data_IF_985742110290
#
_entry.id   IF_985742110290
#
_cell.length_a   1.000
_cell.length_b   1.000
_cell.length_c   1.000
_cell.angle_alpha   90.00
_cell.angle_beta   90.00
_cell.angle_gamma   90.00
#
_symmetry.space_group_name_H-M   'P 1'
#
loop_
_entity.id
_entity.type
_entity.pdbx_description
1 polymer ?
#
# COMPACT_ATOMS: atom_id res chain seq x y z
N UNK A 1 26.12 36.12 -34.28
CA UNK A 1 27.41 35.31 -33.95
C UNK A 1 26.72 33.96 -33.51
N UNK A 2 27.10 33.02 -33.66
CA UNK A 2 27.57 31.48 -33.39
C UNK A 2 26.24 31.30 -32.37
N UNK A 3 25.43 30.65 -32.35
CA UNK A 3 25.15 29.34 -31.94
C UNK A 3 25.87 28.00 -31.52
N UNK A 4 26.39 27.43 -30.44
CA UNK A 4 26.85 26.29 -30.33
C UNK A 4 25.80 25.42 -29.97
N UNK A 5 25.59 24.61 -30.44
CA UNK A 5 24.39 23.09 -30.29
C UNK A 5 25.63 21.72 -30.29
N UNK A 6 25.50 21.61 -28.78
CA UNK A 6 26.45 20.46 -27.97
C UNK A 6 26.02 19.10 -28.30
N UNK A 7 25.96 18.39 -29.92
CA UNK A 7 25.87 17.14 -29.79
C UNK A 7 26.50 16.20 -29.10
N UNK A 8 25.97 15.36 -27.73
CA UNK A 8 26.83 14.09 -27.50
C UNK A 8 26.50 12.95 -28.44
N UNK A 9 28.11 12.73 -28.88
CA UNK A 9 27.94 11.61 -29.82
C UNK A 9 28.48 10.44 -29.16
N UNK A 10 28.14 9.59 -28.74
CA UNK A 10 28.54 8.19 -28.18
C UNK A 10 29.00 7.47 -29.04
N UNK A 11 30.96 7.65 -28.73
CA UNK A 11 31.93 6.91 -29.25
C UNK A 11 32.07 5.63 -28.85
N UNK A 12 31.56 4.36 -30.06
CA UNK A 12 32.02 3.07 -29.87
C UNK A 12 33.57 3.17 -29.75
N UNK A 13 34.22 2.66 -28.75
CA UNK A 13 35.53 2.20 -28.76
C UNK A 13 35.39 0.77 -28.81
N UNK A 14 36.55 0.42 -30.41
CA UNK A 14 36.83 -0.77 -31.20
C UNK A 14 38.36 -1.11 -30.45
N UNK A 15 38.32 -1.95 -29.34
CA UNK A 15 39.61 -2.44 -28.99
C UNK A 15 40.11 -3.78 -30.15
N UNK A 16 41.13 -3.48 -30.71
CA UNK A 16 41.89 -4.88 -31.30
C UNK A 16 42.62 -4.96 -30.16
N UNK A 17 42.67 -6.81 -30.43
CA UNK A 17 43.26 -7.84 -29.49
C UNK A 17 44.00 -8.23 -30.36
N UNK A 18 45.11 -8.52 -30.86
CA UNK A 18 45.80 -9.22 -31.41
C UNK A 18 46.57 -10.43 -30.94
N UNK A 19 46.15 -11.84 -31.25
CA UNK A 19 46.70 -13.25 -31.32
C UNK A 19 47.22 -13.68 -30.34
N UNK A 20 46.21 -14.91 -30.06
CA UNK A 20 46.72 -16.17 -29.33
C UNK A 20 46.31 -16.31 -28.07
N UNK A 21 45.19 -16.99 -27.51
CA UNK A 21 44.73 -17.98 -26.80
C UNK A 21 43.47 -18.52 -27.62
N UNK A 22 42.95 -20.11 -27.19
CA UNK A 22 41.72 -20.70 -27.70
C UNK A 22 40.64 -20.69 -26.58
N UNK A 23 39.52 -20.61 -27.52
CA UNK A 23 38.54 -20.76 -26.95
C UNK A 23 38.01 -20.99 -25.53
N UNK A 24 37.04 -20.08 -25.20
CA UNK A 24 35.81 -20.23 -24.59
C UNK A 24 35.56 -18.77 -23.58
N UNK A 25 35.23 -18.05 -24.55
CA UNK A 25 34.58 -16.50 -23.23
C UNK A 25 33.72 -16.34 -24.60
N UNK A 26 32.20 -16.79 -25.09
CA UNK A 26 31.21 -15.97 -25.63
C UNK A 26 31.03 -15.32 -24.41
N UNK A 27 31.21 -13.94 -24.73
CA UNK A 27 30.49 -12.98 -23.42
C UNK A 27 29.11 -12.78 -24.57
N UNK A 28 27.79 -13.39 -24.51
CA UNK A 28 26.48 -13.38 -24.52
C UNK A 28 26.16 -11.46 -24.56
N UNK A 29 26.40 -11.06 -26.10
CA UNK A 29 25.87 -9.78 -26.09
C UNK A 29 24.11 -10.25 -26.10
N UNK A 30 23.59 -10.63 -24.89
CA UNK A 30 22.53 -10.52 -24.62
C UNK A 30 21.73 -9.68 -23.93
N UNK A 31 22.26 -8.88 -23.63
CA UNK A 31 21.74 -7.81 -22.47
C UNK A 31 20.74 -6.21 -23.06
N UNK A 32 21.14 -6.02 -24.08
CA UNK A 32 20.55 -5.12 -24.60
C UNK A 32 18.87 -5.29 -25.49
N UNK A 33 18.33 -6.48 -25.74
CA UNK A 33 17.41 -6.83 -26.55
C UNK A 33 16.41 -7.29 -25.37
N UNK A 34 16.95 -7.93 -24.49
CA UNK A 34 15.99 -8.73 -23.06
C UNK A 34 14.84 -7.75 -22.50
N UNK A 35 15.72 -5.95 -22.44
CA UNK A 35 15.42 -4.97 -21.62
C UNK A 35 14.56 -4.23 -22.45
N UNK A 36 14.12 -4.31 -23.49
CA UNK A 36 12.86 -3.59 -24.74
C UNK A 36 11.44 -4.53 -24.30
N UNK A 37 11.74 -5.94 -23.42
CA UNK A 37 9.97 -6.58 -23.92
C UNK A 37 9.69 -7.28 -22.62
N UNK A 38 10.17 -6.71 -21.82
CA UNK A 38 10.05 -6.56 -20.37
C UNK A 38 8.65 -5.82 -19.66
N UNK A 39 7.52 -6.36 -19.94
CA UNK A 39 6.13 -5.50 -19.49
C UNK A 39 6.49 -4.85 -18.34
N UNK A 40 6.07 -3.29 -18.48
CA UNK A 40 6.21 -2.53 -17.16
C UNK A 40 5.49 -3.40 -16.33
N UNK A 41 4.51 -4.11 -16.18
CA UNK A 41 3.87 -4.90 -15.06
C UNK A 41 3.79 -6.50 -15.08
N UNK A 42 4.09 -6.68 -13.75
CA UNK A 42 4.61 -8.36 -13.76
C UNK A 42 3.38 -8.85 -12.61
N UNK A 43 2.79 -10.14 -13.22
CA UNK A 43 2.05 -11.19 -12.11
C UNK A 43 3.23 -11.75 -11.25
N UNK A 44 2.51 -11.17 -9.55
CA UNK A 44 2.96 -11.70 -8.48
C UNK A 44 2.66 -12.88 -8.03
N UNK A 45 1.02 -12.72 -7.91
CA UNK A 45 0.51 -13.79 -7.54
C UNK A 45 -0.91 -13.74 -7.93
N UNK A 46 -1.39 -15.11 -8.36
CA UNK A 46 -2.81 -15.10 -8.50
C UNK A 46 -2.98 -15.18 -10.33
N UNK A 47 -3.97 -15.97 -10.78
CA UNK A 47 -4.13 -16.59 -11.87
C UNK A 47 -4.53 -16.08 -12.74
N UNK A 48 -4.77 -14.49 -13.31
CA UNK A 48 -4.74 -14.14 -14.42
C UNK A 48 -3.32 -13.83 -15.20
N UNK A 49 -2.81 -14.60 -15.98
CA UNK A 49 -1.97 -15.22 -17.28
C UNK A 49 -2.87 -14.51 -18.00
N UNK A 50 -2.34 -14.21 -19.21
CA UNK A 50 -2.84 -13.88 -20.65
C UNK A 50 -2.65 -14.96 -20.94
N UNK A 51 -3.45 -15.72 -21.53
CA UNK A 51 -3.17 -16.65 -22.69
C UNK A 51 -3.01 -15.67 -24.12
N UNK A 52 -2.01 -16.78 -24.82
CA UNK A 52 -1.32 -16.42 -26.11
C UNK A 52 -3.23 -16.24 -26.84
N UNK A 53 -3.23 -15.02 -27.50
CA UNK A 53 -4.86 -15.11 -27.98
C UNK A 53 -5.52 -13.81 -27.44
N UNK A 54 -5.04 -13.58 -26.17
CA UNK A 54 -5.63 -12.23 -25.49
C UNK A 54 -7.21 -13.05 -24.64
N UNK A 55 -7.36 -14.20 -24.47
CA UNK A 55 -8.31 -14.52 -23.81
C UNK A 55 -7.60 -14.77 -22.39
N UNK A 56 -8.36 -14.36 -21.24
CA UNK A 56 -8.17 -14.70 -19.72
C UNK A 56 -8.22 -15.81 -19.36
N UNK A 57 -7.69 -17.08 -19.03
CA UNK A 57 -7.44 -18.47 -18.66
C UNK A 57 -7.81 -18.00 -16.79
N UNK A 58 -8.80 -18.51 -16.14
CA UNK A 58 -8.33 -18.43 -14.69
C UNK A 58 -7.60 -19.56 -14.18
N UNK A 59 -6.66 -19.42 -14.02
CA UNK A 59 -5.32 -20.83 -13.49
C UNK A 59 -5.91 -20.86 -11.96
N UNK A 60 -5.71 -21.92 -11.25
CA UNK A 60 -6.03 -21.81 -9.95
C UNK A 60 -5.29 -20.77 -8.61
N UNK A 61 -6.16 -19.70 -8.12
CA UNK A 61 -5.39 -18.84 -7.62
C UNK A 61 -5.28 -19.25 -6.25
N UNK A 62 -4.16 -19.67 -5.62
CA UNK A 62 -4.25 -19.71 -3.92
C UNK A 62 -5.00 -18.38 -3.02
N UNK A 63 -5.19 -17.12 -3.59
CA UNK A 63 -5.59 -16.00 -3.51
C UNK A 63 -7.54 -15.87 -3.60
N UNK A 64 -8.10 -15.44 -2.43
CA UNK A 64 -9.51 -15.31 -2.12
C UNK A 64 -9.74 -14.16 -2.53
N UNK A 65 -9.83 -12.76 -2.97
CA UNK A 65 -10.19 -11.41 -2.45
C UNK A 65 -9.00 -11.25 -1.67
N UNK A 66 -7.58 -11.11 -1.76
CA UNK A 66 -6.63 -10.54 -1.15
C UNK A 66 -6.50 -8.81 -0.90
N UNK A 67 -6.40 -8.13 0.08
CA UNK A 67 -6.70 -6.92 0.59
C UNK A 67 -5.06 -6.10 0.70
N UNK A 68 -4.36 -6.95 1.34
CA UNK A 68 -3.45 -6.02 1.77
C UNK A 68 -1.93 -6.62 1.82
N UNK A 69 -1.01 -6.31 1.35
CA UNK A 69 0.73 -6.88 1.33
C UNK A 69 1.72 -5.67 2.01
N UNK A 70 2.37 -6.69 2.62
CA UNK A 70 4.07 -6.00 2.65
C UNK A 70 4.75 -6.89 2.92
N UNK A 71 5.99 -6.53 3.27
CA UNK A 71 7.23 -7.12 3.12
C UNK A 71 8.39 -7.28 4.31
N UNK A 72 9.05 -8.66 4.61
CA UNK A 72 9.75 -9.11 5.57
C UNK A 72 11.32 -8.20 4.97
N UNK A 73 12.15 -8.23 6.38
CA UNK A 73 13.72 -7.69 5.96
C UNK A 73 14.02 -9.21 4.76
N UNK A 74 13.73 -10.30 5.18
CA UNK A 74 13.75 -11.29 3.58
C UNK A 74 13.41 -10.87 2.27
N UNK A 75 12.46 -10.07 2.29
CA UNK A 75 11.99 -9.80 0.65
C UNK A 75 10.48 -10.70 0.51
N UNK A 76 10.64 -11.65 1.83
CA UNK A 76 9.06 -12.66 1.69
C UNK A 76 8.00 -11.33 2.01
N UNK A 77 6.84 -11.66 1.01
CA UNK A 77 5.52 -11.06 0.98
C UNK A 77 4.52 -11.43 1.99
N UNK A 78 3.88 -10.90 2.46
CA UNK A 78 2.91 -11.28 3.62
C UNK A 78 1.60 -11.18 2.63
N UNK A 79 0.21 -11.81 2.08
CA UNK A 79 -0.66 -11.71 2.08
C UNK A 79 -1.94 -11.41 2.51
N UNK A 80 -2.87 -10.21 3.35
CA UNK A 80 -3.77 -11.07 4.13
C UNK A 80 -5.24 -10.83 2.80
N UNK A 81 -5.76 -11.60 3.32
CA UNK A 81 -7.26 -11.75 2.98
C UNK A 81 -8.82 -11.27 3.55
N UNK A 82 -9.45 -10.22 3.22
CA UNK A 82 -10.26 -10.15 3.78
C UNK A 82 -11.56 -10.90 4.78
N UNK A 83 -12.14 -11.30 3.52
CA UNK A 83 -13.29 -12.24 3.30
C UNK A 83 -13.25 -13.55 4.11
N UNK A 84 -11.83 -14.60 4.07
CA UNK A 84 -11.33 -15.41 4.39
C UNK A 84 -10.68 -15.35 5.40
N UNK A 85 -10.16 -14.11 6.40
CA UNK A 85 -8.90 -13.82 7.27
C UNK A 85 -7.78 -14.49 7.04
N UNK A 86 -7.75 -15.08 5.89
CA UNK A 86 -6.32 -16.05 5.18
C UNK A 86 -5.35 -15.15 5.56
N UNK A 87 -3.80 -15.95 5.84
CA UNK A 87 -2.74 -15.04 5.51
C UNK A 87 -1.61 -15.63 5.19
N UNK A 88 -1.27 -15.60 3.89
CA UNK A 88 -0.21 -16.27 2.86
C UNK A 88 1.10 -15.48 3.20
N UNK A 89 2.24 -16.33 2.94
CA UNK A 89 3.75 -15.80 2.60
C UNK A 89 3.97 -16.49 1.56
N UNK A 90 4.42 -15.60 0.48
CA UNK A 90 5.04 -15.53 -0.43
C UNK A 90 7.03 -15.80 -0.56
N UNK A 91 7.50 -16.76 -0.82
CA UNK A 91 8.77 -16.40 -0.69
C UNK A 91 8.93 -15.57 -1.68
N UNK A 92 10.66 -15.38 -1.81
CA UNK A 92 11.42 -14.47 -2.80
C UNK A 92 11.42 -14.89 -4.03
N UNK A 93 11.55 -16.69 -3.65
CA UNK A 93 11.44 -17.56 -5.15
C UNK A 93 10.02 -17.94 -5.87
N UNK A 94 8.91 -17.38 -4.91
CA UNK A 94 7.43 -17.31 -5.81
C UNK A 94 6.84 -18.39 -5.46
N UNK A 95 7.51 -19.07 -4.18
CA UNK A 95 6.39 -20.20 -3.20
C UNK A 95 5.59 -19.53 -2.79
N UNK A 96 4.29 -19.71 -2.14
CA UNK A 96 2.93 -19.53 -1.88
C UNK A 96 2.91 -20.41 -0.64
N UNK A 97 2.78 -19.94 0.64
CA UNK A 97 2.33 -21.00 2.01
C UNK A 97 1.66 -20.31 3.01
N UNK A 98 0.12 -20.95 2.92
CA UNK A 98 -1.03 -20.46 3.67
C UNK A 98 -0.48 -20.30 5.31
N UNK A 99 0.11 -19.72 6.02
CA UNK A 99 0.10 -19.23 7.33
C UNK A 99 -1.22 -19.55 8.33
N UNK A 100 -2.18 -19.34 8.04
CA UNK A 100 -3.83 -19.28 8.62
C UNK A 100 -4.56 -19.14 7.26
N UNK A 101 -4.88 -20.19 7.02
CA UNK A 101 -6.32 -20.08 6.13
C UNK A 101 -7.58 -21.03 6.64
N UNK A 102 -8.01 -21.37 7.65
CA UNK A 102 -9.43 -21.14 7.84
C UNK A 102 -10.57 -19.71 7.88
N UNK A 103 -12.00 -20.50 7.12
CA UNK A 103 -12.53 -19.05 6.94
C UNK A 103 -13.60 -18.81 8.24
N UNK A 104 -12.81 -19.16 9.31
CA UNK A 104 -13.73 -18.80 10.76
C UNK A 104 -13.92 -17.34 10.88
N UNK A 105 -14.48 -16.56 11.40
CA UNK A 105 -14.40 -15.21 11.73
C UNK A 105 -14.21 -15.07 13.16
N UNK A 106 -13.78 -14.25 13.52
CA UNK A 106 -14.00 -14.01 14.97
C UNK A 106 -12.52 -13.39 15.92
N UNK A 107 -12.38 -13.33 17.20
CA UNK A 107 -11.32 -12.92 17.70
C UNK A 107 -11.04 -14.16 18.43
N UNK A 108 -9.42 -14.60 18.74
CA UNK A 108 -8.86 -15.56 19.43
C UNK A 108 -7.45 -15.43 19.01
N UNK A 109 -6.84 -16.28 19.67
CA UNK A 109 -5.61 -17.12 19.35
C UNK A 109 -3.99 -16.21 20.17
N UNK A 110 -4.30 -15.29 20.97
CA UNK A 110 -3.50 -14.10 21.20
C UNK A 110 -2.69 -15.85 22.38
N UNK A 111 -1.29 -14.90 21.95
CA UNK A 111 -0.69 -16.26 22.99
C UNK A 111 -0.44 -17.25 22.63
N UNK A 112 -1.07 -17.74 21.26
CA UNK A 112 -0.63 -19.31 20.42
C UNK A 112 -0.12 -18.90 19.28
N UNK A 113 0.23 -20.02 18.26
CA UNK A 113 0.39 -19.63 17.17
C UNK A 113 -0.77 -19.34 15.77
N UNK A 114 0.35 -18.50 14.92
CA UNK A 114 -0.44 -18.17 13.88
C UNK A 114 -1.67 -18.91 13.43
N UNK A 115 -1.57 -20.24 13.49
CA UNK A 115 -2.17 -21.37 12.78
C UNK A 115 -3.38 -21.59 13.60
N UNK A 116 -3.85 -21.22 14.90
CA UNK A 116 -5.03 -20.94 15.55
C UNK A 116 -5.63 -19.57 16.08
N UNK A 117 -4.81 -18.36 15.42
CA UNK A 117 -5.40 -17.01 15.49
C UNK A 117 -6.79 -17.17 14.72
N UNK A 118 -7.40 -16.09 14.94
CA UNK A 118 -8.83 -16.40 14.14
C UNK A 118 -8.66 -14.15 13.77
N UNK A 119 -9.20 -14.17 12.69
CA UNK A 119 -9.22 -12.69 12.67
C UNK A 119 -10.33 -12.24 11.74
N UNK A 120 -11.24 -11.42 12.01
CA UNK A 120 -12.42 -11.33 11.74
C UNK A 120 -12.19 -9.69 10.57
N UNK A 121 -12.00 -9.72 8.80
CA UNK A 121 -11.74 -8.82 8.35
C UNK A 121 -10.28 -8.02 8.41
N UNK A 122 -9.71 -8.57 8.04
CA UNK A 122 -7.90 -8.28 8.32
C UNK A 122 -7.91 -7.19 6.71
N UNK A 123 -7.88 -5.90 7.37
CA UNK A 123 -7.65 -4.84 5.70
C UNK A 123 -6.70 -4.65 5.07
N UNK A 124 -5.15 -4.67 5.65
CA UNK A 124 -4.28 -4.73 6.00
C UNK A 124 -3.22 -5.02 6.31
N UNK A 125 -1.83 -5.39 5.93
CA UNK A 125 -0.82 -5.49 6.90
C UNK A 125 0.58 -4.42 6.87
N UNK A 126 1.02 -4.25 7.91
CA UNK A 126 2.55 -3.57 7.57
C UNK A 126 3.63 -4.32 8.73
N UNK A 127 4.79 -4.37 7.94
CA UNK A 127 5.96 -5.24 8.86
C UNK A 127 6.99 -4.03 9.45
N UNK A 128 6.83 -4.83 10.68
CA UNK A 128 7.86 -3.67 11.46
C UNK A 128 9.56 -3.90 11.43
N UNK A 129 10.47 -2.86 11.80
CA UNK A 129 11.61 -3.22 11.76
C UNK A 129 12.73 -4.29 11.81
N UNK A 130 11.70 -4.89 12.80
CA UNK A 130 12.17 -6.03 13.53
C UNK A 130 11.12 -7.47 13.07
N UNK A 131 10.74 -7.44 12.04
CA UNK A 131 10.06 -8.16 11.61
C UNK A 131 8.58 -9.03 12.37
N UNK A 132 8.01 -7.95 12.25
CA UNK A 132 6.83 -7.71 13.23
C UNK A 132 5.91 -7.79 12.58
N UNK A 133 4.57 -8.67 11.99
CA UNK A 133 3.86 -8.44 11.09
C UNK A 133 2.16 -7.98 11.86
N UNK A 134 2.16 -6.53 11.49
CA UNK A 134 0.93 -6.18 12.13
C UNK A 134 -0.04 -6.17 11.13
N UNK A 135 -1.49 -6.51 11.66
CA UNK A 135 -2.76 -6.71 10.86
C UNK A 135 -3.58 -5.61 11.56
N UNK A 136 -3.99 -5.08 10.47
CA UNK A 136 -5.59 -4.28 10.73
C UNK A 136 -6.81 -5.44 10.82
N UNK A 137 -6.78 -5.75 12.05
CA UNK A 137 -8.18 -6.54 12.45
C UNK A 137 -9.45 -6.06 12.52
N UNK A 138 -10.23 -5.84 11.18
CA UNK A 138 -11.09 -4.41 11.52
C UNK A 138 -12.11 -4.45 12.38
N UNK A 139 -12.71 -5.61 11.85
CA UNK A 139 -13.98 -5.93 12.80
C UNK A 139 -13.77 -6.41 14.00
N UNK A 140 -12.68 -6.59 14.24
CA UNK A 140 -12.39 -6.85 15.74
C UNK A 140 -11.82 -5.57 16.78
N UNK A 141 -11.70 -4.26 15.71
CA UNK A 141 -11.99 -3.25 16.40
C UNK A 141 -10.51 -3.78 16.92
N UNK A 142 -9.30 -4.10 16.36
CA UNK A 142 -7.97 -3.96 16.75
C UNK A 142 -6.78 -4.32 15.59
N UNK A 143 -5.57 -4.00 16.50
CA UNK A 143 -4.33 -4.72 15.54
C UNK A 143 -3.69 -5.83 16.15
N UNK A 144 -3.57 -6.65 15.50
CA UNK A 144 -2.89 -8.24 15.86
C UNK A 144 -1.49 -8.06 15.44
N UNK A 145 -0.46 -8.71 15.94
CA UNK A 145 0.94 -8.81 15.95
C UNK A 145 0.74 -10.26 15.80
N UNK A 146 1.96 -10.29 14.62
CA UNK A 146 2.41 -11.90 14.64
C UNK A 146 3.79 -11.67 14.68
N UNK A 147 4.65 -12.52 15.67
CA UNK A 147 6.06 -12.65 15.37
C UNK A 147 6.49 -13.60 14.30
N UNK A 148 7.22 -12.54 12.90
CA UNK A 148 7.47 -13.99 11.77
C UNK A 148 8.82 -14.88 11.92
N UNK A 149 9.67 -14.76 13.64
CA UNK A 149 10.20 -15.98 13.72
C UNK A 149 9.78 -17.07 14.28
N UNK A 150 8.53 -16.66 15.48
CA UNK A 150 7.81 -17.83 16.04
C UNK A 150 6.92 -17.82 15.60
N UNK A 151 6.09 -17.47 15.31
CA UNK A 151 4.83 -17.28 14.31
C UNK A 151 3.57 -17.05 15.78
N UNK A 152 3.98 -16.29 16.86
CA UNK A 152 2.97 -16.26 17.90
C UNK A 152 2.32 -14.90 17.45
N UNK A 153 0.91 -14.95 18.19
CA UNK A 153 0.44 -13.96 17.59
C UNK A 153 -0.27 -12.96 18.86
N UNK A 154 -0.40 -11.86 18.52
CA UNK A 154 -1.07 -11.01 20.21
C UNK A 154 -1.34 -9.97 19.44
N UNK A 155 -2.10 -8.91 20.03
CA UNK A 155 -2.91 -7.77 19.76
C UNK A 155 -2.08 -6.28 20.68
N UNK A 156 -1.23 -5.51 19.64
CA UNK A 156 -0.48 -4.52 20.44
C UNK A 156 -1.35 -3.47 20.25
N UNK A 157 -2.69 -2.99 20.29
CA UNK A 157 -3.73 -1.99 19.92
C UNK A 157 -5.25 -2.42 19.86
N UNK A 158 -5.99 -1.88 21.21
CA UNK A 158 -7.67 -2.42 20.57
C UNK A 158 -7.73 -3.20 21.81
N UNK A 159 -8.60 -3.39 22.23
CA UNK A 159 -9.13 -4.18 23.18
C UNK A 159 -10.55 -5.30 22.55
N UNK A 160 -10.25 -5.21 21.35
CA UNK A 160 -11.85 -5.82 20.66
C UNK A 160 -13.08 -5.31 20.76
N UNK A 161 -13.39 -4.40 21.57
CA UNK A 161 -14.61 -3.53 21.40
C UNK A 161 -14.50 -2.32 20.84
N UNK A 162 -15.89 -2.27 19.43
CA UNK A 162 -16.08 -1.14 19.34
C UNK A 162 -16.42 -0.01 20.07
N UNK A 163 -15.56 1.57 19.92
CA UNK A 163 -15.44 2.26 20.70
C UNK A 163 -14.39 3.75 20.51
N UNK A 164 -14.46 4.36 21.26
CA UNK A 164 -13.50 5.33 21.13
C UNK A 164 -12.65 5.38 22.65
N UNK A 165 -11.57 5.78 22.74
CA UNK A 165 -11.43 5.71 24.26
C UNK A 165 -9.69 5.60 24.14
N UNK A 166 -8.92 6.31 25.17
CA UNK A 166 -7.37 5.41 25.51
C UNK A 166 -6.48 6.33 25.31
N UNK A 167 -6.60 7.63 24.38
CA UNK A 167 -5.83 8.75 24.07
C UNK A 167 -4.73 9.33 25.30
N UNK A 168 -3.55 8.91 25.09
CA UNK A 168 -2.78 9.28 26.01
C UNK A 168 -2.58 8.37 27.11
N UNK A 169 -3.11 7.09 26.44
CA UNK A 169 -2.35 6.03 27.65
C UNK A 169 -2.15 4.26 26.55
N UNK A 170 -2.29 3.35 27.07
CA UNK A 170 -1.58 2.00 26.16
C UNK A 170 -2.42 1.70 25.37
N UNK A 171 -1.91 1.60 24.42
CA UNK A 171 -2.92 1.13 22.66
C UNK A 171 -3.37 0.02 23.02
N UNK A 172 -3.08 -0.99 23.85
CA UNK A 172 -3.47 -2.26 24.24
C UNK A 172 -5.00 -2.24 25.04
N UNK A 173 -5.10 -0.73 25.53
CA UNK A 173 -6.25 -0.38 26.48
C UNK A 173 -7.44 0.45 25.30
N UNK A 174 -7.15 0.78 24.23
CA UNK A 174 -7.91 1.72 24.08
C UNK A 174 -8.85 1.19 22.94
N UNK A 175 -9.92 1.66 22.78
CA UNK A 175 -11.26 1.35 21.81
C UNK A 175 -11.08 2.21 20.48
N UNK A 176 -11.24 1.43 19.68
CA UNK A 176 -11.12 1.60 18.09
C UNK A 176 -12.61 1.45 17.54
N UNK A 177 -13.08 1.89 16.36
CA UNK A 177 -13.86 1.50 15.87
C UNK A 177 -13.75 1.61 14.30
N UNK A 178 -13.66 0.14 13.29
CA UNK A 178 -13.07 -0.64 12.50
C UNK A 178 -12.20 0.27 12.28
N UNK A 179 -10.88 -0.65 12.51
CA UNK A 179 -9.15 -0.32 12.10
C UNK A 179 -8.77 -0.66 10.83
N UNK A 180 -9.27 0.75 9.64
CA UNK A 180 -9.62 0.26 8.49
C UNK A 180 -7.96 -0.48 7.61
N UNK A 181 -7.12 1.19 8.03
CA UNK A 181 -5.54 1.05 7.50
C UNK A 181 -4.79 0.71 8.50
N UNK A 182 -3.40 0.62 8.86
CA UNK A 182 -2.73 0.89 9.38
C UNK A 182 -0.91 1.14 8.33
N UNK A 183 -0.24 2.13 8.61
CA UNK A 183 0.91 2.18 8.18
C UNK A 183 2.11 2.50 9.13
N UNK A 184 3.00 1.85 8.99
CA UNK A 184 4.05 2.13 9.74
C UNK A 184 4.93 4.26 9.28
N UNK A 185 5.22 4.81 10.02
CA UNK A 185 6.06 6.20 9.84
C UNK A 185 7.58 5.52 9.25
N UNK A 186 8.03 6.64 8.32
CA UNK A 186 9.14 6.11 7.53
C UNK A 186 10.62 5.47 7.99
N UNK A 187 10.49 5.92 9.43
CA UNK A 187 11.28 5.68 10.20
C UNK A 187 10.79 4.37 11.70
N UNK A 188 9.56 3.84 11.09
CA UNK A 188 9.10 2.53 11.77
C UNK A 188 9.19 2.59 13.17
N UNK A 189 8.97 3.87 13.96
CA UNK A 189 8.56 3.90 15.20
C UNK A 189 7.20 3.87 15.48
N UNK A 190 6.19 4.74 14.61
CA UNK A 190 4.89 4.86 14.62
C UNK A 190 4.07 4.02 13.55
N UNK A 191 3.03 3.59 14.71
CA UNK A 191 2.23 2.96 14.06
C UNK A 191 1.07 4.05 13.60
N UNK A 192 0.39 4.61 12.33
CA UNK A 192 -0.40 5.27 12.17
C UNK A 192 -1.28 4.36 11.43
N UNK A 193 -3.02 4.65 12.25
CA UNK A 193 -4.24 4.01 11.97
C UNK A 193 -5.21 5.01 11.97
N UNK A 194 -5.69 4.57 10.87
CA UNK A 194 -7.01 4.70 10.41
C UNK A 194 -8.41 4.46 11.19
N UNK A 195 -9.02 5.40 12.07
CA UNK A 195 -10.10 4.88 12.83
C UNK A 195 -11.01 5.60 12.39
N UNK A 196 -11.36 3.99 11.62
CA UNK A 196 -12.63 4.83 10.25
C UNK A 196 -13.95 5.24 10.82
N UNK A 197 -14.41 4.46 11.89
CA UNK A 197 -15.85 4.94 12.45
C UNK A 197 -15.82 6.50 13.19
N UNK A 198 -14.74 6.20 13.94
CA UNK A 198 -14.51 7.48 14.96
C UNK A 198 -13.85 8.36 14.33
N UNK A 199 -13.72 8.23 12.67
CA UNK A 199 -13.11 9.59 11.75
C UNK A 199 -11.96 10.42 12.50
N UNK A 200 -11.09 9.48 12.80
CA UNK A 200 -9.86 9.65 13.73
C UNK A 200 -8.61 9.06 12.37
N UNK A 201 -7.64 9.61 12.73
CA UNK A 201 -6.38 9.15 12.75
C UNK A 201 -5.78 9.17 14.36
N UNK A 202 -5.20 7.89 14.54
CA UNK A 202 -4.76 7.60 15.60
C UNK A 202 -3.13 7.09 15.42
N UNK A 203 -2.27 7.79 16.29
CA UNK A 203 -0.90 7.33 15.93
C UNK A 203 -0.42 6.23 17.46
N UNK A 204 0.06 5.12 17.34
CA UNK A 204 0.71 4.31 17.95
C UNK A 204 2.37 4.51 18.55
N UNK A 205 2.73 4.79 19.07
CA UNK A 205 4.61 5.08 19.42
C UNK A 205 4.32 3.67 20.03
N UNK A 206 5.31 2.62 18.94
CA UNK A 206 5.97 1.52 19.04
C UNK A 206 6.48 1.23 20.10
N UNK A 207 7.56 2.08 20.33
CA UNK A 207 8.62 1.91 21.56
C UNK A 207 8.09 2.07 23.36
N UNK A 208 6.78 3.03 23.50
CA UNK A 208 5.79 3.06 24.28
C UNK A 208 4.86 2.91 24.82
N UNK A 209 4.10 2.19 23.22
CA UNK A 209 2.72 2.23 23.55
C UNK A 209 1.88 2.61 23.56
N UNK A 210 2.25 4.07 23.83
CA UNK A 210 1.51 5.07 23.88
C UNK A 210 0.37 5.26 22.59
N UNK A 211 -0.63 5.50 22.29
CA UNK A 211 -1.74 6.09 21.63
C UNK A 211 -2.02 7.28 21.61
N UNK A 212 -2.49 8.21 20.70
CA UNK A 212 -2.65 9.56 20.73
C UNK A 212 -3.91 9.73 19.34
N UNK A 213 -4.52 10.65 19.23
CA UNK A 213 -5.39 10.84 18.19
C UNK A 213 -4.54 11.93 17.65
N UNK A 214 -4.47 11.86 16.41
CA UNK A 214 -3.18 12.97 15.45
C UNK A 214 -4.09 14.10 14.25
N UNK A 215 -5.19 13.25 14.39
CA UNK A 215 -6.59 14.05 12.95
C UNK A 215 -7.50 13.68 13.40
N UNK A 216 -8.90 14.49 12.98
CA UNK A 216 -10.05 14.08 13.29
C UNK A 216 -10.63 14.36 14.45
N UNK A 217 -11.82 15.26 14.63
CA UNK A 217 -12.50 15.09 15.99
C UNK A 217 -14.03 14.64 16.27
N UNK A 218 -13.95 13.42 15.38
CA UNK A 218 -14.98 12.27 15.48
C UNK A 218 -16.03 12.74 14.79
N UNK A 219 -16.12 14.25 14.32
CA UNK A 219 -17.59 14.86 13.68
C UNK A 219 -17.29 14.35 12.33
N UNK A 220 -18.44 14.19 11.51
CA UNK A 220 -18.42 14.24 10.00
C UNK A 220 -18.37 15.31 9.12
N UNK A 221 -17.36 15.90 8.65
CA UNK A 221 -17.19 16.87 7.60
C UNK A 221 -15.94 16.99 6.74
N UNK A 222 -16.03 18.03 5.70
CA UNK A 222 -14.67 18.52 5.19
C UNK A 222 -13.88 19.04 6.25
N UNK A 223 -12.39 18.76 6.59
CA UNK A 223 -11.83 19.77 7.08
C UNK A 223 -11.45 21.27 6.60
N UNK A 224 -11.29 22.40 7.30
CA UNK A 224 -11.05 23.26 7.46
C UNK A 224 -9.59 23.58 7.04
N UNK A 225 -8.94 23.81 5.44
CA UNK A 225 -7.97 23.87 4.87
C UNK A 225 -7.13 25.26 6.43
N UNK A 226 -5.75 24.82 6.47
CA UNK A 226 -5.05 25.06 7.46
C UNK A 226 -5.17 25.50 9.13
N UNK A 227 -6.43 24.41 9.85
CA UNK A 227 -7.24 24.62 10.85
C UNK A 227 -6.16 23.38 11.23
N UNK A 228 -5.81 23.03 12.44
CA UNK A 228 -5.55 22.10 13.32
C UNK A 228 -6.11 20.53 13.43
N UNK A 229 -5.55 19.80 12.89
CA UNK A 229 -6.05 18.24 12.30
C UNK A 229 -6.62 17.88 13.32
N UNK A 230 -6.59 17.25 14.44
CA UNK A 230 -7.51 17.04 15.77
C UNK A 230 -8.48 17.92 16.29
N UNK A 231 -8.75 19.02 15.81
CA UNK A 231 -10.14 20.02 15.82
C UNK A 231 -10.51 19.40 14.76
N UNK A 232 -10.31 19.55 13.27
CA UNK A 232 -10.83 19.50 12.73
C UNK A 232 -12.00 18.07 12.05
N UNK A 233 -13.14 18.07 11.44
CA UNK A 233 -13.59 17.06 10.99
C UNK A 233 -12.98 16.03 9.97
N UNK A 234 -13.16 14.80 9.92
CA UNK A 234 -12.70 13.87 9.08
C UNK A 234 -14.38 13.18 7.88
N UNK A 235 -14.79 13.15 6.90
CA UNK A 235 -15.57 12.72 6.16
C UNK A 235 -15.66 11.56 6.48
N UNK A 236 -14.60 10.60 6.18
CA UNK A 236 -14.38 9.20 5.69
C UNK A 236 -13.01 8.79 5.87
N UNK A 237 -12.30 9.11 6.97
CA UNK A 237 -10.54 8.60 6.60
C UNK A 237 -10.10 7.01 6.74
N UNK A 238 -10.18 6.87 5.42
CA UNK A 238 -10.07 5.01 5.10
C UNK A 238 -8.85 4.63 5.00
N UNK A 239 -7.42 5.53 4.87
CA UNK A 239 -6.70 5.17 5.09
C UNK A 239 -5.53 5.80 5.16
N UNK A 240 -4.33 5.79 5.34
CA UNK A 240 -3.20 6.92 5.83
C UNK A 240 -1.89 6.19 5.39
N UNK A 241 -0.76 7.09 4.85
CA UNK A 241 0.48 7.27 4.81
C UNK A 241 1.47 7.93 5.38
N UNK A 242 2.71 7.99 5.68
CA UNK A 242 3.36 9.55 5.65
C UNK A 242 4.35 9.22 4.69
N UNK A 243 4.82 10.57 4.38
CA UNK A 243 6.59 10.57 3.60
C UNK A 243 7.79 11.22 4.67
N UNK A 244 8.53 11.33 3.64
CA UNK A 244 9.95 10.99 4.58
C UNK A 244 10.32 12.79 5.09
N UNK A 245 9.68 13.19 5.04
CA UNK A 245 9.57 14.56 5.44
C UNK A 245 8.34 14.70 7.05
N UNK A 246 7.59 13.84 7.13
CA UNK A 246 6.97 13.87 8.28
C UNK A 246 5.68 14.07 7.63
N UNK A 247 5.34 14.73 6.98
CA UNK A 247 3.52 14.95 6.69
C UNK A 247 2.71 13.39 6.49
N UNK A 248 1.75 13.53 7.17
CA UNK A 248 0.56 12.31 7.16
C UNK A 248 -0.07 12.69 6.15
N UNK A 249 -0.77 11.52 5.07
CA UNK A 249 -1.47 11.62 4.44
C UNK A 249 -2.84 10.83 4.72
N UNK A 250 -3.93 11.49 4.29
CA UNK A 250 -5.18 10.78 4.75
C UNK A 250 -5.85 10.64 3.34
N UNK A 251 -6.18 9.67 3.14
CA UNK A 251 -7.40 8.90 2.10
C UNK A 251 -8.65 9.18 2.25
N UNK A 252 -10.00 9.86 2.08
CA UNK A 252 -11.31 10.28 2.64
C UNK A 252 -11.77 9.09 1.20
N UNK A 253 -12.28 7.96 1.62
CA UNK A 253 -12.77 7.35 0.34
C UNK A 253 -14.43 8.08 0.22
N UNK A 254 -15.26 8.50 0.93
CA UNK A 254 -16.32 9.18 0.57
C UNK A 254 -16.28 10.62 0.45
N UNK A 255 -15.17 11.11 0.87
CA UNK A 255 -14.87 12.61 0.67
C UNK A 255 -14.05 12.72 -0.45
N UNK A 256 -13.82 11.53 -1.55
CA UNK A 256 -12.97 11.70 -2.65
C UNK A 256 -11.93 12.60 -2.65
N UNK A 257 -11.12 12.45 -1.57
CA UNK A 257 -10.04 13.38 -1.15
C UNK A 257 -9.00 12.87 -0.88
N UNK A 258 -7.80 13.67 -0.86
CA UNK A 258 -6.74 13.37 -0.06
C UNK A 258 -5.92 14.50 0.93
N UNK A 259 -5.85 14.38 1.56
CA UNK A 259 -5.53 15.21 2.98
C UNK A 259 -4.33 15.13 3.15
N UNK A 260 -3.52 16.37 3.66
CA UNK A 260 -1.90 16.19 4.84
C UNK A 260 -2.15 16.56 5.83
N UNK A 261 -1.86 15.97 7.08
CA UNK A 261 -1.44 17.12 7.61
C UNK A 261 0.26 17.01 8.01
N UNK A 262 0.77 18.49 8.00
CA UNK A 262 1.73 18.76 8.47
C UNK A 262 2.68 18.73 9.84
N UNK A 263 3.86 19.11 9.78
CA UNK A 263 4.37 19.00 11.21
C UNK A 263 3.84 19.70 11.93
N UNK A 264 3.65 20.80 11.54
CA UNK A 264 2.89 21.82 12.25
C UNK A 264 1.54 21.91 12.82
N UNK A 265 1.10 20.92 12.60
CA UNK A 265 -0.45 19.68 12.94
C UNK A 265 -1.78 20.51 12.12
N UNK A 266 -1.44 21.38 10.97
CA UNK A 266 -2.42 21.76 9.88
C UNK A 266 -2.71 21.06 9.29
N UNK A 267 -4.40 20.57 8.99
CA UNK A 267 -4.41 20.13 8.04
C UNK A 267 -5.11 20.66 6.51
N UNK A 268 -4.62 20.31 5.04
CA UNK A 268 -5.16 20.63 4.25
C UNK A 268 -5.25 19.58 3.14
N UNK A 269 -6.48 20.43 2.15
CA UNK A 269 -6.71 19.82 0.95
C UNK A 269 -5.62 19.54 0.10
N UNK A 270 -5.28 18.29 -0.62
CA UNK A 270 -4.09 18.51 -1.54
C UNK A 270 -4.31 18.07 -3.01
N UNK A 271 -5.75 17.17 -2.91
CA UNK A 271 -6.49 16.33 -4.35
C UNK A 271 -7.30 15.73 -3.62
N UNK A 272 -8.33 16.29 -5.15
CA UNK A 272 -9.79 15.73 -5.07
C UNK A 272 -10.80 16.93 -4.92
N UNK A 273 -11.81 17.09 -5.86
CA UNK A 273 -12.82 18.04 -5.29
C UNK A 273 -13.41 17.73 -4.26
N UNK A 274 -13.76 16.52 -3.83
CA UNK A 274 -14.77 15.91 -3.20
C UNK A 274 -15.87 15.25 -4.00
N UNK A 275 -15.93 15.51 -4.91
CA UNK A 275 -17.17 14.33 -5.84
C UNK A 275 -16.64 13.54 -6.66
N UNK A 276 -17.27 12.55 -6.42
CA UNK A 276 -17.26 11.42 -7.31
C UNK A 276 -17.26 11.16 -8.86
N UNK A 277 -15.42 10.68 -9.32
CA UNK A 277 -15.56 11.00 -11.07
C UNK A 277 -13.91 10.65 -11.13
N UNK A 278 -13.59 10.72 -12.66
CA UNK A 278 -12.75 10.24 -13.06
C UNK A 278 -12.00 11.73 -13.76
N UNK A 279 -10.83 12.40 -13.36
CA UNK A 279 -9.95 13.42 -13.92
C UNK A 279 -8.66 13.70 -13.41
N UNK A 280 -7.37 13.15 -14.26
CA UNK A 280 -6.55 13.53 -13.97
C UNK A 280 -6.61 15.34 -14.08
N UNK A 281 -4.79 15.39 -13.98
CA UNK A 281 -4.25 16.97 -14.15
C UNK A 281 -3.91 17.79 -12.46
N UNK A 282 -4.55 18.74 -12.63
CA UNK A 282 -3.97 19.84 -11.59
C UNK A 282 -4.71 19.25 -10.14
N UNK A 283 -4.11 18.78 -9.07
CA UNK A 283 -4.44 18.32 -8.16
C UNK A 283 -5.71 18.62 -7.00
N UNK A 284 -6.15 19.79 -6.62
CA UNK A 284 -6.74 20.10 -6.59
C UNK A 284 -8.50 20.04 -7.49
N UNK A 285 -8.33 19.75 -8.43
CA UNK A 285 -9.74 19.56 -9.69
C UNK A 285 -9.83 18.59 -9.99
N UNK A 286 -9.10 17.47 -9.43
CA UNK A 286 -8.64 15.79 -9.26
C UNK A 286 -9.80 15.75 -9.18
N UNK A 287 -10.40 14.34 -9.73
CA UNK A 287 -11.72 13.33 -9.27
C UNK A 287 -11.55 12.08 -9.17
N UNK A 288 -11.97 11.44 -8.12
CA UNK A 288 -11.77 10.19 -7.67
C UNK A 288 -13.01 9.33 -7.57
N UNK A 289 -12.75 8.29 -7.70
CA UNK A 289 -14.28 6.85 -7.45
C UNK A 289 -13.91 6.29 -6.06
N UNK A 290 -14.68 6.76 -4.74
CA UNK A 290 -14.22 5.48 -3.45
C UNK A 290 -12.80 4.77 -3.74
N UNK A 291 -12.11 5.88 -3.50
CA UNK A 291 -10.65 5.12 -3.49
C UNK A 291 -10.36 4.88 -2.38
N UNK A 292 -9.32 3.62 -1.77
CA UNK A 292 -9.49 2.31 -1.11
C UNK A 292 -8.05 2.66 0.23
N UNK A 293 -6.81 2.50 -0.82
CA UNK A 293 -5.47 2.34 -0.35
C UNK A 293 -4.43 3.49 -0.65
N UNK A 294 -3.95 4.08 0.16
CA UNK A 294 -2.61 4.64 -0.57
C UNK A 294 -1.36 4.32 0.04
N UNK A 295 -0.36 4.52 -0.88
CA UNK A 295 1.09 4.22 -0.04
C UNK A 295 2.07 5.18 -0.81
N UNK A 296 3.33 5.94 0.04
CA UNK A 296 3.86 6.81 -0.65
C UNK A 296 5.18 6.13 -0.72
N UNK A 297 6.06 6.95 -1.70
CA UNK A 297 7.27 6.45 -2.48
C UNK A 297 8.38 6.84 -1.63
N UNK A 298 9.44 6.68 -1.46
CA UNK A 298 10.91 7.74 -1.11
C UNK A 298 10.85 8.62 -1.58
N UNK A 299 10.12 9.66 -3.09
CA UNK A 299 10.51 10.57 -3.64
C UNK A 299 9.36 11.71 -3.24
N UNK A 300 8.50 10.80 -2.28
CA UNK A 300 7.46 11.72 -1.76
C UNK A 300 6.10 11.64 -2.66
N UNK A 301 5.58 11.12 -3.42
CA UNK A 301 5.15 10.84 -4.41
C UNK A 301 3.39 10.06 -3.51
N UNK A 302 2.26 10.28 -3.65
CA UNK A 302 1.66 9.42 -3.30
C UNK A 302 0.79 8.40 -3.87
N UNK A 303 0.75 6.87 -4.53
CA UNK A 303 0.04 6.36 -4.82
C UNK A 303 -1.63 5.95 -4.51
N UNK A 304 -2.59 6.23 -5.08
CA UNK A 304 -3.95 5.50 -4.81
C UNK A 304 -4.50 4.68 -5.44
N UNK A 305 -5.33 3.32 -4.59
CA UNK A 305 -6.10 2.77 -4.98
C UNK A 305 -7.73 2.88 -5.61
N UNK A 306 -7.89 3.70 -6.49
CA UNK A 306 -8.72 4.14 -7.14
C UNK A 306 -10.16 3.35 -7.41
N UNK A 307 -10.73 2.57 -6.60
CA UNK A 307 -11.28 1.90 -6.96
C UNK A 307 -12.80 1.35 -7.67
N UNK A 308 -13.51 2.52 -7.74
CA UNK A 308 -14.68 2.24 -8.62
C UNK A 308 -14.18 3.10 -10.11
N UNK A 309 -12.67 3.58 -9.87
CA UNK A 309 -12.23 3.96 -11.13
C UNK A 309 -12.00 3.04 -12.04
N UNK A 310 -11.17 1.63 -11.44
CA UNK A 310 -10.30 0.83 -11.73
C UNK A 310 -9.05 0.93 -12.06
N UNK A 311 -8.47 2.08 -11.25
CA UNK A 311 -7.09 2.69 -11.42
C UNK A 311 -6.34 3.01 -10.77
N UNK A 312 -4.93 3.23 -11.01
CA UNK A 312 -3.67 3.17 -9.87
C UNK A 312 -3.82 5.32 -10.18
N UNK A 313 -3.60 5.56 -9.00
CA UNK A 313 -3.55 6.97 -9.38
C UNK A 313 -2.32 7.77 -8.49
N UNK A 314 -1.53 8.17 -9.13
CA UNK A 314 -0.32 9.22 -8.37
C UNK A 314 -0.64 10.77 -8.18
N UNK A 315 -0.58 10.74 -6.91
CA UNK A 315 -0.27 12.69 -6.43
C UNK A 315 1.27 12.38 -6.57
N UNK A 316 1.13 13.65 -7.35
CA UNK A 316 2.99 14.28 -7.16
C UNK A 316 3.24 15.64 -6.41
N UNK A 317 3.94 15.67 -5.02
CA UNK A 317 3.69 17.44 -4.39
C UNK A 317 4.31 18.25 -4.56
N UNK A 318 5.01 17.69 -5.71
CA UNK A 318 6.20 18.92 -5.98
C UNK A 318 5.38 19.47 -7.36
N UNK A 319 4.61 18.89 -8.15
CA UNK A 319 4.54 19.34 -9.31
C UNK A 319 2.26 19.65 -9.07
N UNK A 320 2.19 19.47 -7.70
CA UNK A 320 0.61 19.73 -7.57
C UNK A 320 -0.36 19.00 -8.64
N UNK A 321 0.19 17.87 -9.18
CA UNK A 321 -0.94 16.80 -10.54
C UNK A 321 -0.94 15.43 -9.86
N UNK A 322 -1.90 15.36 -10.31
CA UNK A 322 -2.86 13.74 -10.74
C UNK A 322 -2.45 12.82 -11.67
N UNK A 323 -2.16 11.62 -11.76
CA UNK A 323 -2.29 11.09 -12.85
C UNK A 323 -2.49 10.21 -13.15
N UNK A 324 -2.71 9.20 -14.10
CA UNK A 324 -3.12 7.83 -13.64
C UNK A 324 -1.62 6.62 -14.02
N UNK A 325 -1.83 5.60 -13.24
CA UNK A 325 -0.48 5.01 -13.50
C UNK A 325 -0.60 3.72 -13.84
N UNK A 326 -1.52 3.14 -13.91
CA UNK A 326 -2.39 1.60 -14.32
C UNK A 326 -4.14 2.10 -14.27
N UNK A 327 -4.39 0.73 -15.08
CA UNK A 327 -5.74 0.71 -15.53
C UNK A 327 -6.69 2.12 -16.36
N UNK A 328 -7.68 1.65 -16.82
CA UNK A 328 -8.23 2.55 -17.95
C UNK A 328 -7.20 2.62 -18.87
N UNK A 329 -6.54 2.07 -19.46
CA UNK A 329 -5.73 2.11 -20.35
C UNK A 329 -4.07 2.73 -20.81
N UNK A 330 -3.98 3.32 -19.49
CA UNK A 330 -2.77 3.90 -18.68
C UNK A 330 -2.23 2.71 -18.36
N UNK A 331 -0.57 2.76 -18.00
CA UNK A 331 0.49 1.88 -18.16
C UNK A 331 0.63 0.75 -19.30
N UNK A 332 0.77 -0.83 -18.99
CA UNK A 332 0.13 -1.51 -19.66
C UNK A 332 -0.91 -1.53 -20.46
N UNK A 333 -1.72 -1.16 -21.68
CA UNK A 333 -2.97 -1.05 -22.14
C UNK A 333 -3.97 -3.16 -21.87
N UNK A 334 -3.19 -3.61 -21.74
CA UNK A 334 -3.34 -5.08 -21.51
C UNK A 334 -4.29 -5.46 -20.22
N UNK A 335 -3.14 -4.48 -19.35
CA UNK A 335 -3.92 -4.64 -17.82
C UNK A 335 -5.39 -3.75 -17.32
N UNK A 336 -6.37 -4.73 -16.90
CA UNK A 336 -7.40 -4.22 -16.68
C UNK A 336 -7.65 -4.57 -15.45
N UNK A 337 -7.94 -3.59 -14.51
CA UNK A 337 -7.78 -3.72 -12.98
C UNK A 337 -9.64 -4.38 -12.80
N UNK A 338 -9.50 -4.76 -12.05
CA UNK A 338 -11.01 -5.11 -11.09
C UNK A 338 -11.42 -4.59 -9.44
N UNK A 339 -11.53 -3.83 -8.76
CA UNK A 339 -11.27 -3.92 -7.74
C UNK A 339 -9.96 -3.35 -7.11
N UNK A 340 -9.26 -2.87 -7.67
CA UNK A 340 -7.97 -2.62 -6.82
C UNK A 340 -8.22 -2.17 -5.08
N UNK A 341 -8.04 -2.56 -4.36
CA UNK A 341 -7.89 -2.35 -2.92
C UNK A 341 -6.60 -1.72 -2.17
N UNK A 342 -5.24 -2.59 -2.21
CA UNK A 342 -3.91 -2.01 -1.84
C UNK A 342 -3.26 -1.63 -2.59
N UNK A 343 -2.90 -0.55 -2.34
CA UNK A 343 -1.01 -0.62 -3.14
C UNK A 343 0.04 -0.89 -1.98
N UNK A 344 0.77 -0.86 -2.55
CA UNK A 344 2.36 -0.69 -1.56
C UNK A 344 3.59 -0.87 -2.42
N UNK A 345 4.47 0.51 -2.25
CA UNK A 345 5.47 0.59 -2.40
C UNK A 345 6.89 -0.02 -1.79
N UNK A 346 7.48 -0.79 -2.77
CA UNK A 346 8.25 -1.36 -1.87
C UNK A 346 9.89 -1.61 -2.81
N UNK A 347 11.13 -1.31 -2.45
CA UNK A 347 12.57 -1.41 -3.51
C UNK A 347 11.80 -1.49 -4.84
N UNK A 348 11.53 0.18 -5.03
CA UNK A 348 11.49 0.75 -6.65
C UNK A 348 10.18 0.48 -7.05
N UNK A 349 9.08 -1.06 -6.89
CA UNK A 349 8.22 -1.18 -7.53
C UNK A 349 6.70 -0.67 -6.61
N UNK A 350 6.07 -0.71 -7.27
CA UNK A 350 4.79 -0.45 -6.46
C UNK A 350 3.51 -1.79 -7.09
N UNK A 351 3.45 -2.03 -5.76
CA UNK A 351 2.84 -3.69 -5.19
C UNK A 351 1.06 -3.10 -5.65
N UNK A 352 0.38 -3.89 -6.75
CA UNK A 352 -1.00 -3.10 -6.48
C UNK A 352 -1.56 -4.65 -6.52
N UNK A 353 -2.58 -4.76 -5.66
CA UNK A 353 -3.46 -5.69 -5.02
C UNK A 353 -5.20 -5.35 -5.89
N UNK A 354 -5.27 -6.32 -7.09
CA UNK A 354 -6.57 -6.36 -7.68
C UNK A 354 -7.18 -7.40 -7.15
N UNK A 355 -7.99 -6.79 -5.99
CA UNK A 355 -9.25 -7.75 -5.29
C UNK A 355 -10.13 -8.68 -6.17
N UNK A 356 -10.57 -7.80 -7.11
CA UNK A 356 -11.66 -8.36 -7.63
C UNK A 356 -11.28 -9.77 -9.04
N UNK A 357 -9.73 -9.56 -9.28
CA UNK A 357 -9.45 -10.23 -10.00
C UNK A 357 -7.99 -11.84 -9.42
N UNK A 358 -8.30 -11.79 -7.70
CA UNK A 358 -7.62 -12.70 -7.30
C UNK A 358 -6.34 -12.39 -7.16
N UNK A 359 -4.96 -11.56 -7.96
CA UNK A 359 -4.33 -11.26 -7.93
C UNK A 359 -3.37 -10.14 -7.31
N UNK A 360 -1.85 -10.16 -7.63
CA UNK A 360 -0.92 -9.28 -7.14
C UNK A 360 -0.38 -8.84 -8.34
N UNK A 361 -0.11 -7.52 -8.98
CA UNK A 361 0.89 -6.83 -9.53
C UNK A 361 1.68 -6.35 -9.37
N UNK A 362 3.12 -6.52 -10.12
CA UNK A 362 3.96 -5.08 -9.89
C UNK A 362 4.46 -4.35 -10.85
N UNK A 363 4.41 -3.24 -10.69
CA UNK A 363 5.00 -2.37 -11.65
C UNK A 363 6.08 -0.98 -11.33
N UNK A 364 7.17 -1.36 -11.95
CA UNK A 364 8.18 -0.35 -11.97
C UNK A 364 8.09 0.97 -11.83
N UNK A 365 8.22 1.17 -10.26
CA UNK A 365 8.69 2.63 -10.21
C UNK A 365 9.50 3.67 -10.80
N UNK A 366 9.28 4.70 -12.00
CA UNK A 366 10.03 5.55 -12.77
C UNK A 366 10.36 6.73 -12.27
#
# INVERSE_FOLDING_TARGET
MFHRTILLSVTLATVFVSRGWPDRFSVSFLMAEDLKSRSAVEFIVGNYLPSEGGEWKAAESPLQGPFGVDFDSSGAMYIVELASGSLHRRSRTGEVKTLRGRHEKGYSGDGGGVSRAVFNGPHNCVVTADDKLLIADSWNHCVRRIDLETLQTGTIAGTGAGGFSGDGGPARSAEFNYTMCIELSVNRKILHIADLKNRRIRNVDLQTGVIRTVAGNGKKGTPKDGGLAVKNPLVDPRAVTSDGAGNLYILERSGNALRVVRADGAIHTVAGTGKKGFRDGDALQALFGSPKHICCDPGGNVYIADDANKAIRKYDPKTRQVSTVLGRGFGDSKIQLERPHGVRCHSGHLYVVDTGHNRILRVLLK
#
